data_IF_019180891441
#
_entry.id   IF_019180891441
#
_cell.length_a   1.000
_cell.length_b   1.000
_cell.length_c   1.000
_cell.angle_alpha   90.00
_cell.angle_beta   90.00
_cell.angle_gamma   90.00
#
_symmetry.space_group_name_H-M   'P 1'
#
loop_
_entity.id
_entity.type
_entity.pdbx_description
1 polymer ?
#
# COMPACT_ATOMS: atom_id res chain seq x y z
N UNK A 1 44.73 -67.34 27.67
CA UNK A 1 45.48 -67.59 26.27
C UNK A 1 44.10 -66.97 26.08
N UNK A 2 44.48 -66.32 24.33
CA UNK A 2 45.15 -65.21 24.14
C UNK A 2 44.17 -64.03 23.47
N UNK A 3 44.78 -62.95 23.15
CA UNK A 3 43.81 -61.88 22.18
C UNK A 3 44.92 -60.43 22.02
N UNK A 4 45.59 -60.61 21.44
CA UNK A 4 46.65 -59.58 21.49
C UNK A 4 45.50 -58.58 20.40
N UNK A 5 45.50 -56.93 20.61
CA UNK A 5 45.10 -56.19 18.88
C UNK A 5 45.95 -55.07 19.89
N UNK A 6 47.04 -55.08 18.55
CA UNK A 6 47.86 -54.16 17.80
C UNK A 6 47.16 -52.66 17.70
N UNK A 7 47.64 -51.45 17.71
CA UNK A 7 47.00 -50.02 17.38
C UNK A 7 48.37 -49.29 17.16
N UNK A 8 48.94 -49.29 15.92
CA UNK A 8 49.90 -48.67 15.19
C UNK A 8 49.83 -47.50 15.39
N UNK A 9 51.07 -47.00 15.70
CA UNK A 9 50.71 -45.13 15.95
C UNK A 9 50.70 -44.69 14.22
N UNK A 10 49.89 -43.35 14.65
CA UNK A 10 49.43 -42.49 13.60
C UNK A 10 50.75 -41.43 13.77
N UNK A 11 51.79 -41.00 12.59
CA UNK A 11 52.22 -40.15 12.85
C UNK A 11 52.03 -38.86 12.08
N UNK A 12 51.74 -37.91 13.07
CA UNK A 12 51.72 -36.41 12.66
C UNK A 12 52.10 -36.05 11.42
N UNK A 13 51.44 -35.71 10.35
CA UNK A 13 51.68 -35.02 9.15
C UNK A 13 51.44 -33.52 9.37
N UNK A 14 52.30 -32.72 9.47
CA UNK A 14 52.57 -31.28 9.80
C UNK A 14 52.28 -31.14 8.65
N UNK A 15 50.55 -30.11 8.15
CA UNK A 15 50.28 -29.44 7.41
C UNK A 15 50.88 -28.06 6.94
N UNK A 16 51.61 -28.04 5.48
CA UNK A 16 52.39 -26.66 5.53
C UNK A 16 51.54 -25.75 5.09
N UNK A 17 51.39 -24.41 5.39
CA UNK A 17 49.97 -23.40 5.36
C UNK A 17 50.15 -22.70 3.93
N UNK A 18 51.16 -23.25 2.80
CA UNK A 18 51.70 -22.63 2.17
C UNK A 18 51.06 -23.21 0.29
N UNK A 19 49.85 -23.82 0.28
CA UNK A 19 49.96 -24.09 -0.98
C UNK A 19 48.39 -25.22 -0.39
N UNK A 20 47.35 -24.23 -0.32
CA UNK A 20 45.77 -24.58 -0.46
C UNK A 20 45.39 -23.76 -1.81
N UNK A 21 46.14 -23.34 -2.56
CA UNK A 21 45.33 -22.26 -3.62
C UNK A 21 46.04 -22.47 -4.94
N UNK A 22 46.95 -23.87 -5.42
CA UNK A 22 47.41 -24.52 -6.54
C UNK A 22 47.15 -25.67 -6.40
N UNK A 23 45.56 -26.23 -6.88
CA UNK A 23 45.44 -26.80 -7.99
C UNK A 23 44.44 -26.12 -8.80
N UNK A 24 44.78 -26.47 -10.15
CA UNK A 24 43.83 -25.99 -11.33
C UNK A 24 42.88 -26.74 -11.71
N UNK A 25 41.27 -26.74 -11.17
CA UNK A 25 40.27 -26.79 -12.58
C UNK A 25 39.98 -25.31 -12.93
N UNK A 26 39.95 -25.48 -14.22
CA UNK A 26 39.80 -24.29 -14.94
C UNK A 26 38.08 -24.71 -14.89
N UNK A 27 37.38 -24.89 -14.05
CA UNK A 27 35.95 -24.79 -14.21
C UNK A 27 35.30 -23.67 -14.07
N UNK A 28 35.18 -23.34 -15.24
CA UNK A 28 34.72 -21.87 -15.97
C UNK A 28 33.15 -21.97 -15.09
N UNK A 29 33.26 -20.52 -14.00
CA UNK A 29 31.98 -20.64 -13.30
C UNK A 29 31.15 -20.63 -13.67
N UNK A 30 30.07 -21.38 -14.10
CA UNK A 30 28.93 -21.83 -15.19
C UNK A 30 27.88 -21.58 -13.48
N UNK A 31 27.34 -19.86 -13.94
CA UNK A 31 26.17 -20.01 -12.61
C UNK A 31 24.99 -20.92 -13.28
N UNK A 32 24.09 -22.01 -12.46
CA UNK A 32 23.23 -22.51 -12.57
C UNK A 32 22.58 -21.67 -12.24
N UNK A 33 22.12 -20.38 -13.30
CA UNK A 33 20.83 -19.73 -13.27
C UNK A 33 20.18 -19.78 -14.73
N UNK A 34 19.40 -20.57 -14.26
CA UNK A 34 18.41 -21.21 -15.87
C UNK A 34 18.42 -19.68 -16.55
N UNK A 35 18.22 -19.80 -17.62
CA UNK A 35 18.60 -18.93 -18.50
C UNK A 35 17.55 -17.84 -18.75
N UNK A 36 16.77 -17.92 -18.35
CA UNK A 36 15.33 -17.39 -18.38
C UNK A 36 15.53 -16.81 -17.08
N UNK A 37 15.90 -16.31 -16.04
CA UNK A 37 16.32 -15.61 -14.88
C UNK A 37 17.41 -14.95 -14.86
N UNK A 38 18.58 -14.94 -16.07
CA UNK A 38 19.54 -14.04 -15.95
C UNK A 38 18.88 -12.70 -16.22
N UNK A 39 18.92 -11.60 -15.19
CA UNK A 39 18.67 -10.46 -15.69
C UNK A 39 19.62 -9.51 -15.78
N UNK A 40 19.51 -8.95 -17.56
CA UNK A 40 20.71 -7.93 -17.85
C UNK A 40 21.44 -8.07 -19.52
N UNK A 41 21.81 -7.46 -19.96
CA UNK A 41 22.07 -7.82 -21.84
C UNK A 41 23.29 -8.24 -21.24
N UNK A 42 23.36 -9.50 -21.91
CA UNK A 42 24.38 -10.19 -22.01
C UNK A 42 25.88 -9.66 -22.89
N UNK A 43 26.90 -9.44 -22.42
CA UNK A 43 28.13 -9.00 -23.01
C UNK A 43 29.05 -10.08 -23.40
N UNK A 44 29.45 -9.90 -24.56
CA UNK A 44 30.42 -11.07 -25.54
C UNK A 44 32.03 -11.02 -25.07
N UNK A 45 32.36 -10.23 -23.99
CA UNK A 45 33.98 -9.92 -23.82
C UNK A 45 34.16 -10.15 -22.60
N UNK A 46 35.45 -10.51 -22.39
CA UNK A 46 36.25 -10.98 -21.34
C UNK A 46 35.83 -10.07 -20.35
N UNK A 47 34.81 -10.12 -19.32
CA UNK A 47 34.77 -9.59 -18.32
C UNK A 47 35.45 -9.89 -16.80
N UNK A 48 36.32 -9.09 -16.05
CA UNK A 48 36.27 -9.80 -14.43
C UNK A 48 34.85 -10.21 -13.57
N UNK A 49 35.19 -11.11 -13.28
CA UNK A 49 34.25 -12.02 -12.72
C UNK A 49 33.38 -11.00 -11.59
N UNK A 50 34.39 -10.65 -10.54
CA UNK A 50 33.87 -9.30 -10.04
C UNK A 50 33.03 -8.21 -10.11
N UNK A 51 32.97 -7.60 -11.60
CA UNK A 51 32.33 -6.46 -12.31
C UNK A 51 31.56 -7.59 -12.93
N UNK A 52 31.04 -8.92 -13.69
CA UNK A 52 30.06 -9.80 -13.79
C UNK A 52 29.13 -9.40 -12.46
N UNK A 53 29.81 -9.88 -11.63
CA UNK A 53 29.15 -10.27 -9.93
C UNK A 53 28.11 -8.77 -10.06
N UNK A 54 29.05 -8.22 -9.70
CA UNK A 54 28.58 -6.65 -9.37
C UNK A 54 27.56 -6.04 -10.49
N UNK A 55 27.10 -6.55 -12.07
CA UNK A 55 26.14 -6.31 -12.87
C UNK A 55 25.16 -6.75 -12.69
N UNK A 56 25.25 -8.20 -12.45
CA UNK A 56 24.05 -8.96 -11.94
C UNK A 56 23.24 -8.50 -10.73
N UNK A 57 23.90 -7.89 -9.95
CA UNK A 57 23.74 -7.20 -8.54
C UNK A 57 22.86 -6.10 -8.92
N UNK A 58 23.00 -5.44 -9.57
CA UNK A 58 22.78 -4.45 -10.29
C UNK A 58 21.36 -4.16 -10.96
N UNK A 59 21.42 -5.24 -11.61
CA UNK A 59 19.94 -5.41 -12.71
C UNK A 59 19.23 -6.06 -11.97
N UNK A 60 19.89 -6.85 -10.92
CA UNK A 60 18.60 -7.57 -10.25
C UNK A 60 17.70 -6.70 -9.45
N UNK A 61 18.48 -5.68 -8.83
CA UNK A 61 18.05 -4.85 -7.79
C UNK A 61 17.22 -3.62 -8.98
N UNK A 62 17.42 -3.49 -10.39
CA UNK A 62 17.00 -2.68 -10.98
C UNK A 62 15.88 -2.94 -11.56
N UNK A 63 15.38 -4.59 -11.83
CA UNK A 63 14.51 -4.92 -12.31
C UNK A 63 13.78 -5.15 -10.99
N UNK A 64 13.99 -5.80 -9.73
CA UNK A 64 12.93 -5.61 -8.55
C UNK A 64 12.47 -4.18 -8.19
N UNK A 65 13.65 -3.01 -8.14
CA UNK A 65 12.90 -1.68 -8.06
C UNK A 65 12.07 -1.17 -8.91
N UNK A 66 11.96 -1.41 -10.45
CA UNK A 66 11.30 -1.11 -11.50
C UNK A 66 9.57 -2.04 -11.21
N UNK A 67 9.90 -3.22 -11.16
CA UNK A 67 8.39 -3.65 -10.83
C UNK A 67 7.61 -3.25 -9.30
N UNK A 68 9.13 -2.89 -8.27
CA UNK A 68 8.45 -2.04 -6.91
C UNK A 68 7.70 -0.61 -6.96
N UNK A 69 8.30 0.23 -8.12
CA UNK A 69 7.94 1.79 -8.35
C UNK A 69 6.81 1.27 -9.15
N UNK A 70 6.40 0.51 -10.27
CA UNK A 70 5.37 0.66 -10.96
C UNK A 70 3.71 -0.04 -10.54
N UNK A 71 4.10 -0.30 -9.19
CA UNK A 71 2.84 -0.81 -8.85
C UNK A 71 2.74 0.18 -8.05
N UNK A 72 3.66 0.77 -7.12
CA UNK A 72 3.70 1.69 -6.24
C UNK A 72 2.87 3.12 -7.10
N UNK A 73 3.25 3.60 -8.66
CA UNK A 73 2.83 4.46 -9.53
C UNK A 73 1.22 4.05 -9.82
N UNK A 74 1.34 3.05 -10.03
CA UNK A 74 -0.38 2.82 -10.20
C UNK A 74 -0.88 2.60 -9.37
N UNK A 75 -1.14 2.36 -8.07
CA UNK A 75 -1.30 2.96 -6.79
C UNK A 75 -1.76 4.66 -6.25
N UNK A 76 -0.86 5.19 -6.56
CA UNK A 76 -0.82 6.73 -6.52
C UNK A 76 -1.53 7.23 -7.48
N UNK A 77 -1.65 7.14 -8.57
CA UNK A 77 -2.51 7.05 -10.08
C UNK A 77 -3.89 7.54 -9.12
N UNK A 78 -4.50 5.40 -9.05
CA UNK A 78 -5.55 5.66 -8.31
C UNK A 78 -6.11 6.38 -7.18
N UNK A 79 -4.63 6.50 -6.58
CA UNK A 79 -4.87 7.48 -4.90
C UNK A 79 -5.51 9.07 -5.11
N UNK A 80 -4.82 9.56 -6.45
CA UNK A 80 -4.71 10.84 -6.71
C UNK A 80 -6.21 10.83 -7.70
N UNK A 81 -6.81 9.97 -8.15
CA UNK A 81 -8.41 10.17 -9.54
C UNK A 81 -9.06 10.51 -8.32
N UNK A 82 -9.05 9.32 -7.16
CA UNK A 82 -10.36 8.94 -6.20
C UNK A 82 -10.19 9.88 -4.36
N UNK A 83 -8.92 10.75 -4.16
CA UNK A 83 -8.86 11.49 -3.64
C UNK A 83 -9.69 12.72 -3.24
N UNK A 84 -9.57 13.63 -4.39
CA UNK A 84 -10.21 14.78 -4.93
C UNK A 84 -11.86 14.84 -4.42
N UNK A 85 -12.02 13.46 -5.17
CA UNK A 85 -13.65 12.84 -4.98
C UNK A 85 -14.11 13.03 -3.50
N UNK A 86 -13.53 12.07 -2.48
CA UNK A 86 -13.84 11.52 -1.78
C UNK A 86 -13.49 12.49 -0.76
N UNK A 87 -12.72 13.56 -1.12
CA UNK A 87 -12.64 14.84 -0.04
C UNK A 87 -13.96 15.61 -0.19
N UNK A 88 -14.32 15.76 -1.51
CA UNK A 88 -15.26 16.62 -1.47
C UNK A 88 -16.44 16.17 -1.16
N UNK A 89 -16.57 15.07 -0.93
CA UNK A 89 -18.01 14.59 0.06
C UNK A 89 -17.68 14.28 1.08
N UNK A 90 -16.53 14.50 1.91
CA UNK A 90 -16.45 14.44 2.92
C UNK A 90 -16.85 15.98 3.69
N UNK A 91 -16.05 16.99 3.08
CA UNK A 91 -16.65 18.43 2.84
C UNK A 91 -17.72 18.57 3.22
N UNK A 92 -18.65 17.66 2.20
CA UNK A 92 -19.90 18.12 2.16
C UNK A 92 -20.67 17.39 3.50
N UNK A 93 -20.23 16.10 4.17
CA UNK A 93 -20.74 15.50 5.41
C UNK A 93 -20.47 16.22 6.41
N UNK A 94 -19.42 16.69 6.58
CA UNK A 94 -18.63 17.69 7.70
C UNK A 94 -19.24 19.48 7.69
N UNK A 95 -19.82 19.45 6.85
CA UNK A 95 -20.30 20.95 6.95
C UNK A 95 -21.94 20.41 6.92
N UNK A 96 -22.69 19.36 6.70
CA UNK A 96 -23.82 19.09 7.33
C UNK A 96 -24.14 18.56 9.00
N UNK A 97 -23.09 18.18 9.42
CA UNK A 97 -23.38 17.99 10.56
C UNK A 97 -22.59 18.78 12.15
N UNK A 98 -21.43 19.72 11.13
CA UNK A 98 -21.44 21.10 11.87
C UNK A 98 -22.20 21.95 11.70
N UNK A 99 -23.40 21.84 10.39
CA UNK A 99 -24.44 23.15 10.84
C UNK A 99 -25.39 22.45 11.91
N UNK A 100 -25.54 21.19 12.30
CA UNK A 100 -26.87 20.46 13.27
C UNK A 100 -26.33 20.66 13.99
N UNK A 101 -25.02 20.66 14.68
CA UNK A 101 -24.16 21.03 15.69
C UNK A 101 -23.88 22.45 16.35
N UNK A 102 -24.22 23.17 15.37
CA UNK A 102 -24.10 24.91 15.82
C UNK A 102 -25.65 25.32 15.90
N UNK A 103 -26.73 24.99 15.19
CA UNK A 103 -27.44 24.96 16.15
C UNK A 103 -28.10 24.63 17.04
N UNK A 104 -27.57 23.19 17.78
CA UNK A 104 -27.69 22.98 18.98
C UNK A 104 -27.04 23.89 19.70
N UNK A 105 -26.25 24.36 19.79
CA UNK A 105 -25.21 25.02 20.71
C UNK A 105 -25.62 26.53 20.72
N UNK A 106 -26.30 27.28 20.02
CA UNK A 106 -27.02 28.54 19.75
C UNK A 106 -28.00 27.99 21.08
N UNK A 107 -28.02 29.55 21.98
CA UNK A 107 -28.54 29.55 22.80
C UNK A 107 -30.34 30.28 22.69
N UNK A 108 -30.15 31.29 21.57
CA UNK A 108 -31.55 32.09 21.23
C UNK A 108 -32.23 31.18 19.97
N UNK A 109 -32.44 30.28 20.21
CA UNK A 109 -33.16 29.31 19.19
C UNK A 109 -34.11 28.44 19.92
N UNK A 110 -35.15 28.32 19.33
CA UNK A 110 -36.71 27.23 19.76
C UNK A 110 -36.19 26.12 20.08
N UNK A 111 -36.72 25.55 21.68
CA UNK A 111 -36.15 24.36 22.27
C UNK A 111 -36.61 22.98 20.85
N UNK A 112 -37.81 23.17 20.49
CA UNK A 112 -38.49 22.21 20.09
C UNK A 112 -37.48 22.16 18.78
N UNK A 113 -36.83 22.98 18.22
CA UNK A 113 -35.80 23.12 17.23
C UNK A 113 -34.70 22.67 17.35
N UNK A 114 -34.27 22.67 18.82
CA UNK A 114 -33.11 22.40 18.90
C UNK A 114 -33.03 20.94 19.18
N UNK A 115 -34.26 20.00 20.04
CA UNK A 115 -34.90 18.58 19.90
C UNK A 115 -34.64 18.09 18.16
N UNK A 116 -35.48 18.97 17.69
CA UNK A 116 -35.59 17.77 16.15
C UNK A 116 -34.03 18.18 15.46
N UNK A 117 -33.12 19.01 15.56
CA UNK A 117 -31.96 19.06 15.41
C UNK A 117 -30.93 18.10 15.94
N UNK A 118 -30.68 17.58 17.53
CA UNK A 118 -30.09 17.31 17.89
C UNK A 118 -30.98 15.54 17.57
N UNK A 119 -31.79 14.94 16.91
CA UNK A 119 -32.27 13.77 16.78
C UNK A 119 -32.28 13.65 15.12
N UNK A 120 -31.90 14.62 14.47
CA UNK A 120 -30.96 14.61 13.29
C UNK A 120 -29.65 14.14 13.00
N UNK A 121 -29.31 15.05 14.17
CA UNK A 121 -27.79 14.96 14.12
C UNK A 121 -27.18 13.48 14.52
N UNK A 122 -28.21 12.59 15.56
CA UNK A 122 -27.45 11.54 15.99
C UNK A 122 -27.63 10.44 14.87
N UNK A 123 -29.01 10.95 13.87
CA UNK A 123 -29.42 9.79 12.81
C UNK A 123 -28.02 10.71 11.38
N UNK A 124 -27.81 11.66 11.33
CA UNK A 124 -26.87 12.05 10.54
C UNK A 124 -25.53 11.19 10.63
N UNK A 125 -25.08 11.10 11.88
CA UNK A 125 -23.70 10.29 12.44
C UNK A 125 -23.67 9.07 11.86
N UNK A 126 -24.82 8.35 12.13
CA UNK A 126 -25.45 6.74 11.84
C UNK A 126 -25.54 6.59 10.54
N UNK A 127 -25.88 7.42 9.60
CA UNK A 127 -26.05 7.60 8.52
C UNK A 127 -24.87 7.99 7.25
N UNK A 128 -24.30 9.19 7.50
CA UNK A 128 -23.21 9.57 7.40
C UNK A 128 -21.91 8.74 7.66
N UNK A 129 -21.59 7.91 7.86
CA UNK A 129 -20.31 7.22 8.23
C UNK A 129 -19.69 6.87 7.14
N UNK A 130 -18.69 7.34 6.26
CA UNK A 130 -17.31 7.15 5.48
C UNK A 130 -17.67 5.59 5.10
N UNK A 131 -18.19 4.36 5.46
CA UNK A 131 -18.21 2.99 5.02
C UNK A 131 -19.74 3.34 3.86
N UNK A 132 -20.53 4.27 5.08
CA UNK A 132 -22.22 4.48 3.93
C UNK A 132 -22.23 5.06 2.98
N UNK A 133 -21.38 6.51 2.96
CA UNK A 133 -21.50 7.20 2.17
C UNK A 133 -20.51 7.12 0.97
N UNK A 134 -19.07 6.37 1.35
CA UNK A 134 -18.24 6.17 0.42
C UNK A 134 -18.86 4.28 -0.22
N UNK A 135 -20.15 3.59 -0.22
CA UNK A 135 -20.26 2.68 -0.47
C UNK A 135 -19.95 2.39 -2.12
N UNK A 136 -19.90 1.33 -2.80
CA UNK A 136 -19.56 1.30 -4.02
C UNK A 136 -21.14 1.44 -4.97
N UNK A 137 -22.04 0.94 -3.98
CA UNK A 137 -23.21 0.98 -4.90
C UNK A 137 -23.83 2.76 -5.13
N UNK A 138 -22.62 3.55 -4.77
CA UNK A 138 -22.91 5.13 -5.55
C UNK A 138 -22.05 5.15 -6.50
N UNK A 139 -20.91 4.41 -6.65
CA UNK A 139 -20.27 4.74 -7.96
C UNK A 139 -20.16 3.79 -8.81
N UNK A 140 -19.80 4.20 -9.92
CA UNK A 140 -19.83 3.38 -11.04
C UNK A 140 -18.19 2.69 -10.63
N UNK A 141 -17.89 1.59 -11.68
CA UNK A 141 -17.03 0.80 -11.93
C UNK A 141 -15.68 1.72 -12.29
N UNK A 142 -15.52 2.61 -12.77
CA UNK A 142 -14.92 3.74 -12.69
C UNK A 142 -14.28 4.77 -11.74
N UNK A 143 -15.26 4.24 -10.76
CA UNK A 143 -15.25 5.38 -9.13
C UNK A 143 -15.55 6.91 -9.46
N UNK A 144 -16.68 6.94 -10.54
CA UNK A 144 -17.06 8.29 -11.29
C UNK A 144 -18.70 8.15 -10.35
N UNK A 145 -18.92 9.52 -9.84
CA UNK A 145 -20.75 9.23 -9.51
C UNK A 145 -21.29 9.68 -10.90
N UNK A 146 -22.47 8.77 -11.51
CA UNK A 146 -23.09 8.77 -12.41
C UNK A 146 -23.97 10.04 -12.47
N UNK A 147 -24.67 10.42 -11.68
CA UNK A 147 -25.48 11.25 -11.68
C UNK A 147 -25.02 12.88 -10.84
N UNK A 148 -23.62 12.97 -10.75
CA UNK A 148 -22.78 13.91 -10.26
C UNK A 148 -22.94 14.72 -9.26
N UNK A 149 -24.26 14.00 -8.00
CA UNK A 149 -24.55 14.21 -6.69
C UNK A 149 -24.86 13.01 -5.99
N UNK A 150 -24.44 12.12 -4.92
CA UNK A 150 -24.79 11.06 -4.07
C UNK A 150 -26.13 11.66 -3.61
N UNK A 151 -26.84 10.64 -3.85
CA UNK A 151 -28.52 10.54 -3.64
C UNK A 151 -28.90 10.10 -2.28
N UNK A 152 -27.79 10.25 -1.02
CA UNK A 152 -28.32 10.29 0.11
C UNK A 152 -27.73 11.36 0.49
N UNK A 153 -26.42 12.32 0.14
CA UNK A 153 -26.44 13.49 0.33
C UNK A 153 -27.05 14.50 0.10
N UNK A 154 -28.30 14.34 -0.68
CA UNK A 154 -28.86 15.17 -1.36
C UNK A 154 -30.35 15.41 -0.37
N UNK A 155 -30.39 14.20 -0.07
CA UNK A 155 -31.57 13.83 1.01
C UNK A 155 -31.32 14.47 1.93
N UNK A 156 -29.92 14.04 2.78
CA UNK A 156 -29.50 15.22 3.94
C UNK A 156 -29.81 16.47 3.90
N UNK A 157 -29.41 17.06 2.67
CA UNK A 157 -29.00 18.60 2.10
C UNK A 157 -30.47 18.74 2.36
N UNK A 158 -31.50 18.07 1.56
CA UNK A 158 -32.84 18.58 1.35
C UNK A 158 -33.38 19.01 3.27
N UNK A 159 -33.01 17.95 3.87
CA UNK A 159 -33.53 18.26 5.28
C UNK A 159 -32.71 18.93 6.29
N UNK A 160 -31.62 19.66 6.07
CA UNK A 160 -30.93 20.56 6.87
C UNK A 160 -31.21 22.17 6.31
N UNK A 161 -31.71 22.25 4.58
CA UNK A 161 -32.06 23.24 3.92
C UNK A 161 -33.73 23.29 4.70
N UNK A 162 -34.76 22.32 5.03
CA UNK A 162 -35.96 22.79 5.43
C UNK A 162 -36.06 23.12 7.18
N UNK A 163 -34.74 22.81 7.87
CA UNK A 163 -34.54 23.43 9.07
C UNK A 163 -33.96 24.02 8.71
N UNK A 164 -33.09 24.68 8.21
CA UNK A 164 -32.65 26.18 8.55
C UNK A 164 -33.75 27.16 7.56
N UNK A 165 -34.78 26.86 6.86
CA UNK A 165 -35.80 27.56 6.65
C UNK A 165 -36.76 27.99 7.96
N UNK A 166 -37.11 26.73 8.82
CA UNK A 166 -38.02 26.71 9.96
C UNK A 166 -36.94 28.00 10.84
N UNK A 167 -35.78 28.03 10.30
CA UNK A 167 -34.88 29.04 11.46
C UNK A 167 -34.79 30.42 11.34
N UNK A 168 -35.33 30.35 9.73
CA UNK A 168 -35.62 32.11 9.16
C UNK A 168 -36.61 32.58 9.43
N UNK A 169 -37.97 31.94 9.37
CA UNK A 169 -39.21 32.19 9.23
C UNK A 169 -39.74 32.49 10.97
#
# INVERSE_FOLDING_TARGET
MPGQMEFKKKDEEVLSDGDIWADSDEDDYKPTIDEDEYYGVKHDGVEDSETAALRRQHAKKGYLDGLSTSKEDSLQEGFDKGYPMGAEIGIFVGKMIGQLQIIKALENIDDDIKKRANVLLVEARNELTIQKVLNRKYFDDDLNLPNEIHTLLQRWKSQCDDLFDDIKA
#
